data_IF_495262596464
#
_entry.id   IF_495262596464
#
_cell.length_a   1.000
_cell.length_b   1.000
_cell.length_c   1.000
_cell.angle_alpha   90.00
_cell.angle_beta   90.00
_cell.angle_gamma   90.00
#
_symmetry.space_group_name_H-M   'P 1'
#
loop_
_entity.id
_entity.type
_entity.pdbx_description
1 polymer ?
#
# COMPACT_ATOMS: atom_id res chain seq x y z
N UNK A 1 4.13 3.36 17.01
CA UNK A 1 5.07 2.94 16.53
C UNK A 1 5.23 2.69 15.06
N UNK A 2 5.57 3.63 13.95
CA UNK A 2 5.10 2.40 12.84
C UNK A 2 6.72 2.09 12.62
N UNK A 3 6.82 0.64 12.84
CA UNK A 3 8.17 0.06 12.34
C UNK A 3 8.12 -0.07 10.75
N UNK A 4 9.09 1.16 10.28
CA UNK A 4 9.72 0.65 9.12
C UNK A 4 10.32 -0.68 8.78
N UNK A 5 9.84 -1.24 8.00
CA UNK A 5 10.97 -2.83 7.48
C UNK A 5 11.80 -3.04 7.00
N UNK A 6 13.10 -1.73 7.37
CA UNK A 6 13.79 -1.53 6.50
C UNK A 6 14.39 -3.11 5.90
N UNK A 7 14.07 -4.56 6.28
CA UNK A 7 14.90 -5.83 5.00
C UNK A 7 14.35 -5.64 3.75
N UNK A 8 12.67 -5.41 4.94
CA UNK A 8 11.70 -5.40 3.02
C UNK A 8 12.09 -4.22 2.03
N UNK A 9 12.33 -2.96 2.75
CA UNK A 9 12.72 -1.90 1.98
C UNK A 9 13.92 -2.20 1.05
N UNK A 10 15.01 -2.73 1.72
CA UNK A 10 16.04 -2.92 1.09
C UNK A 10 16.34 -4.41 0.12
N UNK A 11 15.34 -5.45 0.27
CA UNK A 11 14.83 -6.48 -0.74
C UNK A 11 14.12 -6.11 -1.61
N UNK A 12 13.34 -4.89 -1.82
CA UNK A 12 12.66 -4.15 -2.82
C UNK A 12 13.28 -3.67 -3.87
N UNK A 13 14.31 -3.13 -3.34
CA UNK A 13 15.30 -2.53 -4.50
C UNK A 13 16.16 -3.09 -4.83
N UNK A 14 16.19 -4.48 -4.64
CA UNK A 14 16.97 -5.73 -5.61
C UNK A 14 16.68 -6.52 -6.24
N UNK A 15 15.08 -6.67 -6.16
CA UNK A 15 14.39 -7.55 -7.20
C UNK A 15 13.85 -6.54 -8.42
N UNK A 16 13.61 -5.48 -7.81
CA UNK A 16 13.06 -4.13 -9.19
C UNK A 16 13.82 -4.74 -9.95
N UNK A 17 12.99 -4.52 -11.04
CA UNK A 17 13.74 -4.91 -12.72
C UNK A 17 13.84 -2.93 -12.84
N UNK A 18 13.99 -2.37 -12.29
CA UNK A 18 14.29 -0.44 -12.59
C UNK A 18 14.20 -0.03 -11.42
N UNK A 19 15.12 0.35 -10.76
CA UNK A 19 15.31 1.41 -9.75
C UNK A 19 14.06 2.50 -9.70
N UNK A 20 13.52 2.47 -8.74
CA UNK A 20 12.33 3.79 -8.27
C UNK A 20 12.98 5.10 -7.66
N UNK A 21 13.27 6.14 -8.76
CA UNK A 21 13.29 7.64 -8.35
C UNK A 21 11.67 8.28 -7.47
N UNK A 22 11.95 9.26 -7.29
CA UNK A 22 10.93 9.61 -6.66
C UNK A 22 9.36 9.45 -7.96
N UNK A 23 9.89 9.86 -8.79
CA UNK A 23 9.20 10.00 -9.47
C UNK A 23 8.19 8.40 -10.25
N UNK A 24 8.97 7.64 -9.88
CA UNK A 24 8.39 5.86 -9.62
C UNK A 24 7.33 5.90 -8.18
N UNK A 25 7.70 6.19 -7.59
CA UNK A 25 7.22 6.29 -6.45
C UNK A 25 5.73 6.78 -6.14
N UNK A 26 6.13 8.13 -6.81
CA UNK A 26 4.62 8.90 -7.18
C UNK A 26 4.05 8.22 -7.97
N UNK A 27 4.11 7.72 -9.12
CA UNK A 27 3.14 6.85 -9.86
C UNK A 27 2.33 5.92 -9.29
N UNK A 28 3.44 4.87 -8.64
CA UNK A 28 2.49 3.73 -7.83
C UNK A 28 2.23 4.50 -6.47
N UNK A 29 2.15 5.37 -6.06
CA UNK A 29 1.09 5.92 -4.86
C UNK A 29 -0.21 5.91 -5.25
N UNK A 30 -0.23 7.10 -6.56
CA UNK A 30 -1.17 7.23 -7.14
C UNK A 30 -2.29 6.05 -8.01
N UNK A 31 -1.15 4.69 -8.33
CA UNK A 31 -1.87 3.46 -8.73
C UNK A 31 -2.41 2.48 -7.30
N UNK A 32 -1.73 2.94 -6.42
CA UNK A 32 -2.13 2.21 -5.25
C UNK A 32 -3.35 2.86 -4.55
N UNK A 33 -3.77 3.86 -4.53
CA UNK A 33 -4.62 5.02 -4.30
C UNK A 33 -5.85 4.52 -5.42
N UNK A 34 -5.87 4.18 -6.60
CA UNK A 34 -6.81 4.17 -7.49
C UNK A 34 -7.34 2.93 -7.43
N UNK A 35 -6.40 1.86 -6.92
CA UNK A 35 -6.90 0.76 -6.64
C UNK A 35 -7.66 0.61 -5.18
N UNK A 36 -7.18 1.28 -3.90
CA UNK A 36 -7.85 1.60 -3.16
C UNK A 36 -9.25 2.22 -2.98
N UNK A 37 -9.45 3.23 -3.88
CA UNK A 37 -10.73 3.28 -4.80
C UNK A 37 -11.67 2.70 -5.25
N UNK A 38 -11.44 1.89 -6.07
CA UNK A 38 -11.85 0.76 -6.69
C UNK A 38 -12.44 0.13 -5.54
N UNK A 39 -11.13 -0.47 -4.95
CA UNK A 39 -12.19 -1.73 -3.51
C UNK A 39 -13.11 -1.02 -2.98
N UNK A 40 -13.16 0.42 -2.13
CA UNK A 40 -13.74 1.04 -1.19
C UNK A 40 -15.26 1.30 -2.01
N UNK A 41 -15.28 1.58 -3.81
CA UNK A 41 -16.48 1.89 -4.25
C UNK A 41 -17.00 0.23 -4.18
N UNK A 42 -16.47 -1.23 -4.56
CA UNK A 42 -17.16 -1.88 -4.29
C UNK A 42 -17.84 -2.55 -2.69
N UNK A 43 -17.29 -1.92 -1.78
CA UNK A 43 -17.56 -2.02 -0.03
C UNK A 43 -18.58 -1.35 0.31
N UNK A 44 -18.76 0.15 -0.78
CA UNK A 44 -19.78 1.03 -0.08
C UNK A 44 -20.80 0.23 -1.34
N UNK A 45 -20.87 -0.58 -1.93
CA UNK A 45 -22.50 -0.70 -3.25
C UNK A 45 -22.37 0.09 -3.83
N UNK A 46 -21.36 0.78 -4.59
CA UNK A 46 -21.78 1.98 -6.10
C UNK A 46 -20.83 1.12 -6.82
N UNK A 47 -20.48 0.05 -6.90
CA UNK A 47 -19.80 -1.30 -7.93
C UNK A 47 -20.04 -2.31 -7.80
N UNK A 48 -20.54 -3.38 -8.80
CA UNK A 48 -20.35 -4.76 -8.60
C UNK A 48 -19.21 -5.65 -8.40
N UNK A 49 -19.61 -5.93 -7.26
CA UNK A 49 -17.94 -7.02 -7.19
C UNK A 49 -18.18 -7.86 -5.81
N UNK A 50 -17.47 -8.57 -5.45
CA UNK A 50 -17.55 -9.53 -4.25
C UNK A 50 -16.56 -8.29 -2.95
N UNK A 51 -17.28 -8.03 -1.88
CA UNK A 51 -17.08 -7.67 -0.38
C UNK A 51 -15.88 -8.46 -0.31
N UNK A 52 -14.47 -8.23 0.34
CA UNK A 52 -13.27 -9.09 0.35
C UNK A 52 -12.21 -8.00 1.74
N UNK A 53 -12.61 -8.49 2.97
CA UNK A 53 -12.08 -8.01 4.03
C UNK A 53 -10.35 -7.69 3.91
N UNK A 54 -9.95 -8.93 3.02
CA UNK A 54 -8.46 -9.22 2.70
C UNK A 54 -8.02 -7.87 1.48
N UNK A 55 -8.97 -8.16 0.73
CA UNK A 55 -8.70 -7.28 -0.57
C UNK A 55 -8.63 -5.86 -0.09
N UNK A 56 -9.65 -5.53 0.67
CA UNK A 56 -9.29 -3.89 1.17
C UNK A 56 -8.57 -3.95 2.15
N UNK A 57 -7.92 -4.76 3.14
CA UNK A 57 -6.81 -4.47 3.93
C UNK A 57 -5.36 -4.52 2.84
N UNK A 58 -5.08 -5.21 1.94
CA UNK A 58 -4.19 -5.47 1.18
C UNK A 58 -3.95 -3.87 0.44
N UNK A 59 -4.96 -2.99 0.11
CA UNK A 59 -5.05 -2.35 -0.73
C UNK A 59 -4.22 -0.90 0.09
N UNK A 60 -4.71 -0.98 1.53
CA UNK A 60 -4.37 -0.03 2.37
C UNK A 60 -2.62 -0.24 2.61
N UNK A 61 -2.62 -1.96 3.01
CA UNK A 61 -1.06 -1.72 2.97
C UNK A 61 -0.08 -1.42 2.25
N UNK A 62 -0.87 -1.54 0.91
CA UNK A 62 0.18 -1.25 -0.46
C UNK A 62 0.06 0.64 -0.31
N UNK A 63 -0.85 1.37 -0.06
CA UNK A 63 -0.82 2.87 -0.17
C UNK A 63 -0.03 3.43 0.99
N UNK A 64 -0.34 2.05 2.43
CA UNK A 64 0.81 2.54 3.50
C UNK A 64 2.37 2.30 2.70
N UNK A 65 2.11 1.16 2.37
CA UNK A 65 3.95 0.80 2.16
C UNK A 65 4.53 1.62 0.97
N UNK A 66 3.86 1.99 0.05
CA UNK A 66 4.41 2.89 -0.79
C UNK A 66 4.89 4.50 -0.21
N UNK A 67 4.07 4.80 1.04
CA UNK A 67 3.86 6.25 1.92
C UNK A 67 5.52 6.08 2.30
N UNK A 68 5.69 4.80 3.00
CA UNK A 68 6.71 4.68 3.78
C UNK A 68 8.09 4.52 3.52
N UNK A 69 7.71 3.79 1.62
CA UNK A 69 8.93 3.53 0.99
C UNK A 69 9.31 5.52 -0.10
N UNK A 70 8.43 5.99 0.12
CA UNK A 70 8.57 7.66 0.05
C UNK A 70 9.36 8.40 1.00
N UNK A 71 9.03 7.94 2.22
CA UNK A 71 9.66 8.98 3.35
C UNK A 71 11.10 8.17 3.45
N UNK A 72 11.45 6.92 3.29
CA UNK A 72 12.68 6.56 3.12
C UNK A 72 13.65 6.91 2.26
N UNK A 73 13.11 7.06 0.93
CA UNK A 73 13.76 7.74 -0.33
C UNK A 73 14.18 9.51 -0.09
N UNK A 74 13.09 9.87 0.60
CA UNK A 74 13.53 11.56 1.16
C UNK A 74 13.93 11.11 2.63
N UNK A 75 14.58 10.32 2.89
CA UNK A 75 15.13 10.83 3.96
C UNK A 75 14.37 11.55 5.24
N UNK A 76 13.43 11.27 5.33
CA UNK A 76 12.12 11.85 6.62
C UNK A 76 12.14 10.57 7.29
N UNK A 77 12.35 11.20 8.48
CA UNK A 77 12.04 9.98 9.92
C UNK A 77 10.51 10.42 10.69
N UNK A 78 9.77 9.78 10.42
CA UNK A 78 8.24 9.66 10.55
C UNK A 78 7.91 10.34 12.51
N UNK A 79 7.04 11.56 12.53
CA UNK A 79 6.93 12.08 13.66
C UNK A 79 6.58 10.99 14.53
N UNK A 80 7.51 11.20 16.01
CA UNK A 80 7.23 10.50 17.25
C UNK A 80 5.52 10.04 17.44
N UNK A 81 4.39 10.84 16.90
CA UNK A 81 3.47 11.29 17.47
C UNK A 81 2.81 11.00 15.92
N UNK A 82 2.12 10.19 15.63
CA UNK A 82 0.60 10.20 13.74
C UNK A 82 -0.93 10.81 14.82
N UNK A 83 -1.26 11.79 13.98
CA UNK A 83 -2.88 12.04 13.92
C UNK A 83 -3.36 10.85 13.61
N UNK A 84 -4.21 10.02 14.52
CA UNK A 84 -5.28 9.46 13.87
C UNK A 84 -6.34 9.98 13.42
N UNK A 85 -6.85 10.23 11.63
CA UNK A 85 -7.73 11.11 11.30
C UNK A 85 -9.37 10.06 11.43
N UNK A 86 -9.99 10.84 12.21
CA UNK A 86 -11.44 9.99 12.08
C UNK A 86 -11.83 10.52 10.98
N UNK A 87 -12.51 9.39 10.17
CA UNK A 87 -13.01 9.23 8.89
C UNK A 87 -14.56 9.12 8.98
N UNK A 88 -15.59 10.32 8.00
CA UNK A 88 -16.29 10.57 8.33
C UNK A 88 -17.21 9.72 7.01
N UNK A 89 -16.65 9.36 5.92
CA UNK A 89 -16.97 9.06 5.00
C UNK A 89 -15.74 8.02 4.20
N UNK A 90 -15.78 7.26 3.39
CA UNK A 90 -14.67 6.58 2.66
C UNK A 90 -14.31 7.53 1.72
N UNK A 91 -15.48 8.06 0.95
CA UNK A 91 -14.80 8.82 -0.18
C UNK A 91 -14.26 10.03 0.32
N UNK A 92 -14.61 10.85 1.35
CA UNK A 92 -13.88 11.83 1.27
C UNK A 92 -12.26 11.56 1.60
N UNK A 93 -12.39 10.59 2.70
CA UNK A 93 -10.81 10.19 2.95
C UNK A 93 -10.00 9.84 1.17
N UNK A 94 -10.95 9.33 0.61
CA UNK A 94 -9.80 8.86 -1.00
C UNK A 94 -9.68 9.90 -1.59
N UNK A 95 -11.04 10.61 -1.50
CA UNK A 95 -10.73 12.30 -2.30
C UNK A 95 -9.14 13.19 -1.62
N UNK A 96 -9.71 12.90 -0.50
CA UNK A 96 -8.17 13.43 0.39
C UNK A 96 -6.61 12.96 0.10
N UNK A 97 -6.43 11.68 -0.12
CA UNK A 97 -5.90 11.01 -0.15
C UNK A 97 -4.65 11.46 -2.24
N UNK A 98 -6.58 10.86 -2.97
CA UNK A 98 -5.52 11.67 -4.59
C UNK A 98 -4.91 13.27 -4.53
N UNK A 99 -6.22 13.86 -3.68
CA UNK A 99 -5.75 15.61 -3.65
C UNK A 99 -4.02 15.74 -2.88
N UNK A 100 -3.81 15.25 -2.09
CA UNK A 100 -2.28 15.03 -1.34
C UNK A 100 -1.61 14.52 -2.17
N UNK A 101 -1.45 13.25 -2.69
CA UNK A 101 -0.71 12.86 -3.61
C UNK A 101 -0.31 13.55 -4.90
N UNK A 102 -1.59 14.28 -5.72
CA UNK A 102 -1.32 15.27 -6.53
C UNK A 102 -0.22 16.38 -6.00
N UNK A 103 -0.51 17.00 -4.58
CA UNK A 103 0.09 17.81 -3.75
C UNK A 103 1.89 17.39 -3.86
N UNK A 104 1.98 16.02 -3.33
CA UNK A 104 3.29 15.20 -3.53
C UNK A 104 3.72 15.58 -4.82
N UNK A 105 3.44 15.29 -5.63
CA UNK A 105 3.91 14.88 -7.28
C UNK A 105 4.34 16.36 -7.77
N UNK A 106 3.78 18.19 -6.79
CA UNK A 106 4.33 19.29 -7.50
C UNK A 106 5.67 19.33 -7.19
N UNK A 107 6.34 18.72 -5.90
CA UNK A 107 7.64 18.30 -5.85
C UNK A 107 9.27 18.50 -6.91
N UNK A 108 8.17 17.89 -8.16
CA UNK A 108 8.84 17.99 -9.57
C UNK A 108 8.44 19.20 -10.30
N UNK A 109 7.49 20.04 -10.10
CA UNK A 109 7.62 21.68 -10.41
C UNK A 109 8.23 22.32 -9.95
N UNK A 110 8.68 24.01 -10.92
CA UNK A 110 9.90 24.65 -10.64
C UNK A 110 9.80 25.40 -9.02
N UNK A 111 8.63 24.72 -7.96
CA UNK A 111 8.54 25.18 -6.75
C UNK A 111 8.57 23.66 -5.90
N UNK A 112 9.82 23.63 -5.72
CA UNK A 112 10.16 22.16 -4.61
C UNK A 112 9.66 22.41 -3.34
N UNK A 113 8.34 22.01 -2.89
CA UNK A 113 8.15 21.61 -1.89
C UNK A 113 9.21 21.56 -0.61
N UNK A 114 9.62 22.69 1.01
CA UNK A 114 10.03 21.93 1.78
C UNK A 114 9.94 20.62 2.39
N UNK A 115 10.69 20.45 2.38
CA UNK A 115 10.63 18.61 3.34
C UNK A 115 9.79 18.13 4.41
N UNK A 116 9.48 19.70 5.11
CA UNK A 116 8.65 19.57 5.92
C UNK A 116 7.21 19.65 6.02
N UNK A 117 7.18 20.15 4.70
CA UNK A 117 5.75 20.03 4.34
C UNK A 117 5.64 19.10 3.59
N UNK A 118 6.37 18.44 3.34
CA UNK A 118 5.91 16.81 2.19
C UNK A 118 6.14 15.53 3.22
N UNK A 119 6.69 15.92 4.66
CA UNK A 119 6.59 15.33 5.64
C UNK A 119 4.99 15.17 6.37
N UNK A 120 4.69 16.64 6.05
CA UNK A 120 3.53 16.69 7.30
C UNK A 120 2.72 16.20 5.83
N UNK A 121 2.74 16.20 4.49
CA UNK A 121 1.64 15.53 3.88
C UNK A 121 1.68 13.80 3.94
N UNK A 122 2.39 13.59 3.85
CA UNK A 122 2.61 12.37 4.10
C UNK A 122 2.07 11.47 5.66
N UNK A 123 2.57 11.98 6.41
CA UNK A 123 1.75 11.81 8.19
C UNK A 123 0.29 12.00 7.75
N UNK A 124 -0.22 13.24 7.44
CA UNK A 124 -1.85 13.29 7.15
C UNK A 124 -2.68 12.03 6.72
N UNK A 125 -1.56 11.59 5.11
CA UNK A 125 -1.96 10.33 4.30
C UNK A 125 -2.17 9.26 5.21
N UNK A 126 -0.85 8.91 5.97
CA UNK A 126 -0.66 7.80 6.84
C UNK A 126 -1.89 7.85 7.58
N UNK A 127 -2.29 9.15 8.15
CA UNK A 127 -3.62 9.19 9.20
C UNK A 127 -4.57 9.02 8.55
N UNK A 128 -4.87 9.18 7.43
CA UNK A 128 -6.20 8.83 6.63
C UNK A 128 -6.35 7.48 6.13
N UNK A 129 -5.19 6.96 5.95
CA UNK A 129 -4.90 4.70 5.68
C UNK A 129 -5.52 4.50 6.74
N UNK A 130 -4.76 4.67 8.15
CA UNK A 130 -5.26 4.42 9.25
C UNK A 130 -6.81 4.37 10.05
N UNK A 131 -7.71 5.63 9.39
CA UNK A 131 -8.39 6.03 9.56
C UNK A 131 -9.75 5.27 8.77
N UNK A 132 -9.10 5.06 7.94
CA UNK A 132 -9.62 4.31 6.85
C UNK A 132 -9.78 2.31 7.50
N UNK A 133 -8.37 1.92 7.96
CA UNK A 133 -8.33 0.98 8.26
C UNK A 133 -9.71 0.62 9.43
N UNK A 134 -9.21 1.60 10.50
CA UNK A 134 -9.94 1.40 11.76
C UNK A 134 -11.38 1.63 11.95
N UNK A 135 -11.86 2.18 10.21
CA UNK A 135 -13.44 1.83 9.70
C UNK A 135 -14.16 1.46 9.95
N UNK A 136 -13.02 0.41 8.95
CA UNK A 136 -13.87 -1.26 8.54
C UNK A 136 -13.24 -2.37 9.35
N UNK A 137 -12.89 -2.16 10.76
CA UNK A 137 -12.35 -2.69 11.58
C UNK A 137 -10.93 -3.53 11.22
N UNK A 138 -10.17 -2.81 10.60
CA UNK A 138 -9.12 -3.66 9.94
C UNK A 138 -7.25 -3.23 10.62
N UNK A 139 -6.81 -4.04 11.36
CA UNK A 139 -5.75 -3.32 12.08
C UNK A 139 -4.52 -3.49 10.81
N UNK A 140 -4.73 -2.55 11.12
CA UNK A 140 -3.32 -1.55 9.63
C UNK A 140 -2.12 -2.35 9.74
N UNK A 141 -1.73 -1.96 10.99
CA UNK A 141 -0.10 -2.51 11.65
C UNK A 141 -0.43 -3.90 11.27
N UNK A 142 -0.99 -4.96 11.91
CA UNK A 142 -1.36 -6.54 11.54
C UNK A 142 -1.29 -6.84 10.20
N UNK A 143 -2.07 -6.19 9.73
CA UNK A 143 -1.77 -6.61 7.85
C UNK A 143 -0.74 -5.95 7.30
N UNK A 144 -0.46 -4.82 7.78
CA UNK A 144 1.04 -4.41 6.75
C UNK A 144 2.39 -5.56 7.15
N UNK A 145 2.18 -6.16 8.29
CA UNK A 145 3.40 -6.70 8.88
C UNK A 145 3.25 -8.17 8.16
N UNK A 146 2.01 -8.82 8.56
CA UNK A 146 2.11 -10.08 7.65
C UNK A 146 2.60 -9.86 6.33
N UNK A 147 1.93 -8.64 5.54
CA UNK A 147 2.54 -8.34 4.45
C UNK A 147 3.90 -8.22 3.83
N UNK A 148 4.67 -7.69 5.16
CA UNK A 148 5.85 -7.36 5.19
C UNK A 148 6.65 -8.79 5.43
N UNK A 149 5.91 -9.96 5.85
CA UNK A 149 6.37 -11.11 6.07
C UNK A 149 6.29 -12.08 5.11
N UNK A 150 4.80 -11.71 4.06
CA UNK A 150 5.27 -12.52 2.86
C UNK A 150 6.31 -11.68 1.78
N UNK A 151 6.56 -10.82 1.57
CA UNK A 151 7.52 -10.49 0.64
C UNK A 151 8.67 -10.65 1.65
N UNK A 152 8.86 -10.91 2.67
CA UNK A 152 10.11 -11.29 2.95
C UNK A 152 10.61 -12.87 2.69
N UNK A 153 9.61 -13.82 2.70
CA UNK A 153 9.54 -15.39 2.03
C UNK A 153 9.81 -14.98 1.15
N UNK A 154 9.31 -14.57 0.31
CA UNK A 154 9.42 -14.39 -1.79
C UNK A 154 10.41 -13.99 -1.79
N UNK A 155 11.34 -13.17 -1.04
CA UNK A 155 12.29 -12.58 -1.34
C UNK A 155 13.41 -13.33 -1.26
N UNK A 156 13.30 -14.34 -0.06
CA UNK A 156 14.29 -15.87 0.21
C UNK A 156 14.00 -16.60 -0.90
N UNK A 157 12.89 -16.72 -1.92
CA UNK A 157 12.39 -17.99 -2.73
C UNK A 157 13.27 -17.14 -3.72
N UNK A 158 12.92 -16.37 -4.22
CA UNK A 158 13.81 -15.32 -5.18
C UNK A 158 15.05 -15.38 -5.53
N UNK A 159 15.85 -15.29 -4.31
CA UNK A 159 17.42 -15.28 -4.45
C UNK A 159 17.59 -16.48 -4.49
N UNK A 160 16.75 -17.49 -3.62
CA UNK A 160 17.05 -18.94 -3.84
C UNK A 160 17.44 -19.96 -4.59
N UNK A 161 16.65 -19.41 -5.61
CA UNK A 161 15.94 -19.46 -6.84
C UNK A 161 16.80 -18.89 -8.30
N UNK A 162 17.80 -17.93 -8.01
CA UNK A 162 18.41 -17.18 -9.17
C UNK A 162 17.30 -16.43 -9.63
N UNK A 163 16.37 -16.09 -9.29
CA UNK A 163 15.39 -15.70 -10.18
C UNK A 163 14.48 -16.24 -11.34
N UNK A 164 14.55 -16.93 -11.24
CA UNK A 164 14.19 -18.48 -12.34
C UNK A 164 13.40 -19.25 -12.27
N UNK A 165 12.27 -19.22 -10.60
CA UNK A 165 10.79 -19.50 -10.52
C UNK A 165 10.52 -18.15 -9.84
N UNK A 166 10.61 -16.93 -10.35
CA UNK A 166 10.42 -15.66 -9.63
C UNK A 166 9.65 -14.67 -10.92
N UNK A 167 10.68 -14.91 -12.10
CA UNK A 167 9.50 -14.30 -13.52
C UNK A 167 8.66 -14.44 -13.52
N UNK A 168 8.14 -16.20 -13.18
CA UNK A 168 6.76 -16.40 -13.41
C UNK A 168 5.84 -15.87 -12.69
N UNK A 169 6.11 -15.25 -11.25
CA UNK A 169 5.71 -14.91 -10.12
C UNK A 169 4.49 -13.70 -10.32
N UNK A 170 5.45 -12.71 -10.59
CA UNK A 170 4.72 -11.10 -11.25
C UNK A 170 3.91 -11.46 -12.48
N UNK A 171 3.85 -12.65 -13.14
CA UNK A 171 2.46 -13.34 -13.53
C UNK A 171 1.92 -14.66 -12.74
N UNK A 172 1.74 -14.54 -12.28
CA UNK A 172 1.50 -15.53 -11.09
C UNK A 172 0.92 -14.75 -9.61
N UNK A 173 1.43 -13.52 -9.23
CA UNK A 173 0.70 -13.23 -7.73
C UNK A 173 -0.94 -12.92 -8.48
N UNK A 174 -1.34 -12.46 -10.02
CA UNK A 174 -2.75 -12.58 -10.18
C UNK A 174 -3.36 -14.18 -10.64
N UNK A 175 -2.68 -14.96 -10.92
CA UNK A 175 -3.58 -16.50 -10.89
C UNK A 175 -3.32 -16.93 -9.63
N UNK A 176 -2.35 -17.22 -8.82
CA UNK A 176 -2.48 -18.05 -7.62
C UNK A 176 -3.26 -17.30 -6.49
N UNK A 177 -3.75 -16.22 -6.45
CA UNK A 177 -4.40 -15.03 -5.74
C UNK A 177 -5.57 -15.42 -5.88
N UNK A 178 -6.00 -15.69 -7.40
CA UNK A 178 -7.58 -16.42 -7.82
C UNK A 178 -7.43 -17.81 -7.91
N UNK A 179 -6.54 -18.58 -7.41
CA UNK A 179 -6.77 -19.73 -7.11
C UNK A 179 -6.97 -20.20 -5.61
N UNK A 180 -6.33 -19.52 -4.52
CA UNK A 180 -5.98 -19.49 -3.20
C UNK A 180 -7.92 -19.18 -2.73
N UNK A 181 -8.31 -18.05 -3.17
CA UNK A 181 -9.45 -17.06 -3.15
C UNK A 181 -10.73 -18.35 -3.80
N UNK A 182 -10.31 -18.81 -4.72
CA UNK A 182 -11.18 -19.70 -5.45
C UNK A 182 -11.40 -21.13 -4.21
N UNK A 183 -10.31 -21.69 -4.04
CA UNK A 183 -10.06 -22.96 -3.35
C UNK A 183 -11.14 -22.61 -1.72
N UNK A 184 -10.47 -21.58 -1.21
CA UNK A 184 -11.21 -20.75 -0.15
C UNK A 184 -12.54 -20.61 0.07
N UNK A 185 -13.04 -20.01 -1.46
CA UNK A 185 -14.59 -20.37 -1.71
C UNK A 185 -15.45 -21.47 -1.83
N UNK A 186 -14.53 -22.50 -2.41
CA UNK A 186 -15.48 -23.86 -2.41
C UNK A 186 -15.31 -24.32 -1.24
N UNK A 187 -14.66 -24.22 -0.45
CA UNK A 187 -14.94 -24.96 0.75
C UNK A 187 -16.04 -24.31 1.84
N UNK A 188 -16.63 -23.15 2.12
CA UNK A 188 -17.38 -22.22 2.12
C UNK A 188 -18.58 -22.77 1.65
N UNK A 189 -18.82 -23.09 0.34
CA UNK A 189 -20.11 -23.23 -0.47
C UNK A 189 -20.20 -24.99 0.35
N UNK A 190 -19.51 -25.50 0.81
CA UNK A 190 -19.57 -26.68 1.30
C UNK A 190 -20.07 -27.10 2.54
N UNK A 191 -20.09 -25.86 3.35
CA UNK A 191 -20.45 -25.78 4.70
C UNK A 191 -21.75 -25.39 4.55
#
# INVERSE_FOLDING_TARGET
MIKISTPVLLGFNRVEPREWGIDGIILELLTEIGSLGRALTIWEDYRYGRKSRHQLGDELSDVFFVLVKLMWDLKIEPSSTLEIIKINTPEEAHFQLMRLATEIAKIKNNTPLPLFTIQKIIEKMIGLVDGLAARYNLPLNQIHEEEMRLATLWQKIFFKTNGKKARFFVFWRKMLWFFIVWRHERAIERM
#
